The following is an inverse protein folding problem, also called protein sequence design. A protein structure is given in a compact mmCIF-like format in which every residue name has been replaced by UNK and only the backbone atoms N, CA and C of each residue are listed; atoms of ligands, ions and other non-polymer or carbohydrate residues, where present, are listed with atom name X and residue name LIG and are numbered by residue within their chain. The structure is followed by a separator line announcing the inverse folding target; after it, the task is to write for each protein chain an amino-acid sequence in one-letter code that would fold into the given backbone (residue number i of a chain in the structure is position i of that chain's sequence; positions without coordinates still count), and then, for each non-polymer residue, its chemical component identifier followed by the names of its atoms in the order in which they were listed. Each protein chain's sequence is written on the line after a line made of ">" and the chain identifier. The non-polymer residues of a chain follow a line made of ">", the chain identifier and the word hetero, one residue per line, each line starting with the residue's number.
data_IF_350653852986
#
_entry.id   IF_350653852986
#
_cell.length_a   1.000
_cell.length_b   1.000
_cell.length_c   1.000
_cell.angle_alpha   90.00
_cell.angle_beta   90.00
_cell.angle_gamma   90.00
#
_symmetry.space_group_name_H-M   'P 1'
#
loop_
_entity.id
_entity.type
_entity.pdbx_description
1 polymer ?
#
# COMPACT_ATOMS: atom_id res chain seq x y z
N UNK A 1 5.05 16.59 4.07
CA UNK A 1 4.91 15.13 2.59
C UNK A 1 4.81 15.89 1.37
N UNK A 2 5.75 15.81 -0.02
CA UNK A 2 5.63 16.50 -0.86
C UNK A 2 5.36 15.01 -1.99
N UNK A 3 5.60 13.37 -1.82
CA UNK A 3 4.72 12.65 -2.87
C UNK A 3 4.32 11.36 -1.98
N UNK A 4 3.31 10.76 -2.52
CA UNK A 4 3.56 9.51 -2.08
C UNK A 4 3.82 8.10 -3.11
N UNK A 5 3.73 7.63 -3.04
CA UNK A 5 4.25 6.61 -4.16
C UNK A 5 3.65 5.08 -3.55
N UNK A 6 3.21 4.57 -4.09
CA UNK A 6 2.44 2.89 -3.90
C UNK A 6 3.14 1.76 -4.99
N UNK A 7 3.70 1.01 -4.01
CA UNK A 7 4.40 -0.15 -4.57
C UNK A 7 3.32 -1.57 -4.53
N UNK A 8 2.90 -2.20 -5.70
CA UNK A 8 1.81 -3.95 -5.05
C UNK A 8 2.68 -4.19 -6.49
N UNK A 9 2.14 -5.65 -6.73
CA UNK A 9 2.79 -6.52 -6.98
C UNK A 9 2.61 -7.66 -6.16
N UNK A 10 2.70 -9.23 -6.98
CA UNK A 10 3.03 -10.49 -6.26
C UNK A 10 3.79 -10.69 -4.93
N UNK A 11 3.34 -11.18 -3.84
CA UNK A 11 4.43 -11.60 -3.34
C UNK A 11 5.76 -12.32 -3.94
N UNK A 12 6.69 -11.87 -3.43
CA UNK A 12 8.36 -12.62 -3.84
C UNK A 12 8.36 -12.33 -5.28
N UNK A 13 8.14 -10.88 -5.56
CA UNK A 13 8.74 -10.32 -6.94
C UNK A 13 9.31 -9.61 -6.82
N UNK A 14 10.23 -9.34 -5.28
CA UNK A 14 11.59 -8.35 -4.66
C UNK A 14 10.82 -7.09 -4.74
N UNK A 15 10.07 -6.96 -3.79
CA UNK A 15 8.95 -6.09 -3.54
C UNK A 15 10.08 -5.29 -2.05
N UNK A 16 10.88 -6.28 -1.36
CA UNK A 16 11.75 -5.98 -0.52
C UNK A 16 13.21 -5.20 -0.68
N UNK A 17 13.78 -6.13 -1.94
CA UNK A 17 14.66 -5.62 -2.66
C UNK A 17 14.21 -3.92 -3.41
N UNK A 18 13.37 -3.81 -4.20
CA UNK A 18 13.13 -2.09 -4.50
C UNK A 18 12.84 -1.07 -3.36
N UNK A 19 11.95 -1.79 -2.40
CA UNK A 19 12.11 -0.84 -0.93
C UNK A 19 13.23 -0.23 -0.33
N UNK A 20 14.62 -1.64 -0.30
CA UNK A 20 15.55 -1.18 0.51
C UNK A 20 16.31 -0.30 -0.80
N UNK A 21 16.35 -0.14 -2.03
CA UNK A 21 16.95 0.88 -2.74
C UNK A 21 16.50 2.23 -2.80
N UNK A 22 14.96 2.10 -2.87
CA UNK A 22 13.95 3.34 -2.56
C UNK A 22 14.60 4.16 -1.34
N UNK A 23 14.86 3.12 -0.10
CA UNK A 23 15.08 3.74 0.97
C UNK A 23 16.24 4.40 1.63
N UNK A 24 17.53 4.08 0.52
CA UNK A 24 18.87 4.42 0.28
C UNK A 24 18.81 6.21 -0.13
N UNK A 25 17.63 6.70 -0.77
CA UNK A 25 17.89 7.71 -1.34
C UNK A 25 17.41 8.48 -0.46
N UNK A 26 18.16 9.92 -0.40
CA UNK A 26 18.32 10.94 0.65
C UNK A 26 16.80 12.06 0.65
N UNK A 27 15.74 11.20 -0.59
CA UNK A 27 14.76 12.49 -0.04
C UNK A 27 13.25 10.92 0.00
N UNK A 28 13.65 9.77 0.07
CA UNK A 28 12.34 8.87 -0.06
C UNK A 28 12.91 7.94 1.02
N UNK A 29 11.91 7.94 1.99
CA UNK A 29 11.42 6.70 2.93
C UNK A 29 10.43 5.41 2.45
N UNK A 30 10.70 4.44 2.70
CA UNK A 30 10.36 3.24 2.56
C UNK A 30 10.14 2.36 3.45
N UNK A 31 9.22 2.27 4.01
CA UNK A 31 9.04 2.25 5.31
C UNK A 31 8.52 0.61 5.59
N UNK A 32 8.60 -0.05 6.57
CA UNK A 32 7.70 -2.01 6.75
C UNK A 32 6.32 -0.97 6.45
N UNK A 33 5.62 -2.76 6.03
CA UNK A 33 4.57 -2.72 5.98
C UNK A 33 3.71 -2.07 6.90
N UNK A 34 2.85 -1.38 6.98
CA UNK A 34 2.12 -0.49 7.53
C UNK A 34 0.89 -1.15 7.58
N UNK A 35 -0.01 -1.34 6.78
CA UNK A 35 -1.59 -2.07 6.72
C UNK A 35 -1.97 -1.01 6.46
N UNK A 36 -2.13 0.30 5.91
CA UNK A 36 -2.19 1.42 5.89
C UNK A 36 -3.25 1.63 4.57
N UNK A 37 -2.97 1.29 3.65
CA UNK A 37 -3.85 0.52 2.71
C UNK A 37 -5.21 -0.15 3.06
N UNK A 38 -4.79 -1.34 3.37
CA UNK A 38 -5.91 -2.69 3.37
C UNK A 38 -6.90 -2.19 4.49
N UNK A 39 -6.58 -0.98 5.32
CA UNK A 39 -7.53 -0.62 6.45
C UNK A 39 -8.39 0.35 6.22
N UNK A 40 -7.77 1.71 5.18
CA UNK A 40 -8.03 2.82 4.34
C UNK A 40 -8.85 2.28 3.17
N UNK A 41 -8.55 0.74 2.61
CA UNK A 41 -9.23 0.47 1.48
C UNK A 41 -10.65 0.00 2.04
N UNK A 42 -10.83 -0.60 3.08
CA UNK A 42 -12.27 -1.20 3.79
C UNK A 42 -12.98 0.29 4.65
N UNK A 43 -11.97 1.44 4.72
CA UNK A 43 -12.74 1.76 5.23
C UNK A 43 -13.66 3.05 3.69
N UNK A 44 -12.97 3.00 2.90
CA UNK A 44 -13.37 3.67 1.69
C UNK A 44 -14.43 2.87 1.65
N UNK A 45 -14.44 1.55 1.39
CA UNK A 45 -15.39 1.28 0.61
C UNK A 45 -16.82 1.10 1.44
N UNK A 46 -16.64 0.90 2.86
CA UNK A 46 -17.96 1.25 3.57
C UNK A 46 -18.31 2.23 3.79
N UNK A 47 -18.06 3.43 3.56
CA UNK A 47 -18.28 5.12 3.60
C UNK A 47 -19.31 4.95 2.07
N UNK A 48 -18.31 4.82 1.25
CA UNK A 48 -19.01 4.98 -0.15
C UNK A 48 -20.18 4.20 -0.16
N UNK A 49 -20.11 2.51 0.22
CA UNK A 49 -21.61 1.99 0.28
C UNK A 49 -22.94 2.84 1.47
N UNK A 50 -22.39 3.45 1.92
CA UNK A 50 -23.66 4.09 2.64
C UNK A 50 -24.10 5.91 1.68
N UNK A 51 -22.74 5.93 0.94
CA UNK A 51 -23.52 7.10 0.31
C UNK A 51 -24.43 6.34 -1.52
N UNK A 52 -24.93 5.46 -1.29
CA UNK A 52 -25.46 4.97 -2.63
C UNK A 52 -26.46 4.28 -2.18
N UNK A 53 -26.76 4.07 -0.81
CA UNK A 53 -27.93 3.62 -0.49
C UNK A 53 -29.20 4.22 -0.50
N UNK A 54 -29.51 5.29 -0.46
CA UNK A 54 -30.79 6.22 0.04
C UNK A 54 -30.85 7.09 -0.99
N UNK A 55 -30.02 7.46 -2.29
CA UNK A 55 -30.37 8.90 -3.48
C UNK A 55 -30.52 10.00 -2.17
N UNK A 56 -30.46 10.24 -0.92
CA UNK A 56 -30.36 11.41 -0.10
C UNK A 56 -29.08 11.59 0.79
N UNK A 57 -27.89 10.86 0.23
CA UNK A 57 -26.48 10.78 1.08
C UNK A 57 -26.06 11.89 1.24
N UNK A 58 -25.71 12.88 2.09
CA UNK A 58 -25.27 14.10 2.49
C UNK A 58 -24.08 13.91 2.53
N UNK A 59 -23.32 12.85 1.99
CA UNK A 59 -21.87 12.68 1.92
C UNK A 59 -21.89 12.02 0.51
N UNK A 60 -20.74 13.02 -0.17
CA UNK A 60 -19.96 12.68 -1.79
C UNK A 60 -19.26 11.97 -1.76
N UNK A 61 -18.48 10.83 -3.12
CA UNK A 61 -17.37 10.12 -3.00
C UNK A 61 -16.20 10.83 -3.36
N UNK A 62 -16.48 12.45 -3.39
CA UNK A 62 -15.03 13.40 -3.33
C UNK A 62 -14.72 13.24 -1.85
N UNK A 63 -15.95 13.71 -1.00
CA UNK A 63 -15.72 13.82 0.69
C UNK A 63 -15.16 12.92 1.44
N UNK A 64 -16.07 11.64 0.75
CA UNK A 64 -15.16 10.33 1.02
C UNK A 64 -13.35 9.92 0.67
N UNK A 65 -13.28 10.40 -0.69
CA UNK A 65 -11.85 10.24 -0.86
C UNK A 65 -11.35 11.29 -0.17
N UNK A 66 -11.26 12.40 -0.04
CA UNK A 66 -10.61 13.45 0.61
C UNK A 66 -10.97 12.95 2.43
N UNK A 67 -11.65 12.65 3.05
CA UNK A 67 -11.51 11.91 4.13
C UNK A 67 -10.38 11.18 4.20
N UNK A 68 -10.62 9.76 3.36
CA UNK A 68 -9.46 8.65 3.11
C UNK A 68 -8.05 9.10 2.94
N UNK A 69 -7.71 10.56 2.65
CA UNK A 69 -6.40 11.39 1.84
C UNK A 69 -6.09 11.68 3.34
N UNK A 70 -6.81 12.51 4.09
CA UNK A 70 -6.28 12.93 5.03
C UNK A 70 -6.15 11.87 6.12
N UNK A 71 -6.82 10.79 6.37
CA UNK A 71 -6.37 10.34 7.19
C UNK A 71 -4.83 9.08 6.86
N UNK A 72 -5.14 8.91 5.37
CA UNK A 72 -3.68 8.72 5.22
C UNK A 72 -2.38 9.29 5.64
N UNK A 73 -2.72 10.58 5.02
CA UNK A 73 -1.43 11.58 5.09
C UNK A 73 -1.35 11.65 6.40
N UNK A 74 -2.03 11.74 7.70
CA UNK A 74 -1.73 12.12 8.95
C UNK A 74 -1.55 10.63 9.34
N UNK A 75 -1.55 9.88 9.19
CA UNK A 75 0.08 8.71 8.92
C UNK A 75 1.45 8.93 8.72
N UNK A 76 1.35 9.39 7.11
CA UNK A 76 2.59 8.94 6.40
C UNK A 76 3.19 10.43 6.84
N UNK A 77 3.03 11.82 7.02
CA UNK A 77 3.47 12.63 7.09
C UNK A 77 4.29 12.87 8.56
N UNK A 78 4.20 12.39 9.92
CA UNK A 78 4.56 12.28 10.90
C UNK A 78 6.29 11.29 10.80
N UNK A 79 5.82 10.12 9.69
CA UNK A 79 6.44 9.04 9.34
C UNK A 79 7.79 9.91 8.30
N UNK A 80 7.62 10.93 7.55
CA UNK A 80 8.08 11.06 6.80
C UNK A 80 9.33 12.12 7.68
N UNK A 81 8.84 13.02 8.22
CA UNK A 81 9.07 14.21 8.93
C UNK A 81 10.00 13.57 10.07
N UNK A 82 10.04 12.37 11.09
CA UNK A 82 10.74 11.99 11.67
C UNK A 82 11.96 11.37 10.71
N UNK A 83 11.73 11.08 9.37
CA UNK A 83 13.27 10.41 8.85
C UNK A 83 13.58 11.80 8.26
N UNK A 84 13.41 12.78 8.08
CA UNK A 84 13.76 13.65 7.33
C UNK A 84 13.46 13.60 6.04
N UNK A 85 12.66 12.73 5.62
CA UNK A 85 12.22 12.62 3.94
C UNK A 85 10.92 13.55 3.44
N UNK A 86 11.20 13.40 2.09
CA UNK A 86 9.86 14.12 1.46
C UNK A 86 9.03 13.46 0.95
N UNK A 87 9.40 12.07 0.24
CA UNK A 87 8.66 11.22 -0.53
C UNK A 87 8.36 10.07 0.64
N UNK A 88 7.21 9.72 0.66
CA UNK A 88 7.12 8.32 1.24
C UNK A 88 6.53 6.78 0.60
N UNK A 89 7.02 6.45 0.53
CA UNK A 89 6.76 4.64 -0.49
C UNK A 89 6.10 3.77 0.49
N UNK A 90 4.88 3.91 0.37
CA UNK A 90 4.05 2.44 0.66
C UNK A 90 4.26 1.27 0.08
N UNK A 91 4.25 0.07 0.43
CA UNK A 91 4.49 -0.92 -0.12
C UNK A 91 3.40 -1.65 0.18
N UNK A 92 2.43 -2.78 -0.21
CA UNK A 92 1.71 -3.34 -0.09
C UNK A 92 1.85 -4.53 -1.39
N UNK A 93 1.57 -6.03 -1.22
CA UNK A 93 1.86 -7.14 -2.53
C UNK A 93 0.48 -6.61 -2.91
N UNK A 94 -0.86 -6.89 -2.37
CA UNK A 94 -1.92 -6.47 -2.90
C UNK A 94 -2.71 -5.04 -3.19
N UNK A 95 -1.87 -4.13 -2.89
CA UNK A 95 -2.11 -2.82 -3.36
C UNK A 95 -2.27 -2.38 -4.98
N UNK A 96 -2.35 -3.33 -5.70
CA UNK A 96 -2.20 -3.62 -7.26
C UNK A 96 -3.93 -3.39 -7.45
N UNK A 97 -4.79 -3.75 -6.45
CA UNK A 97 -6.02 -4.02 -6.43
C UNK A 97 -6.59 -3.18 -6.21
N UNK A 98 -5.97 -2.21 -5.26
CA UNK A 98 -6.67 -0.98 -5.08
C UNK A 98 -6.26 0.52 -5.34
N UNK A 99 -4.90 0.03 -6.37
CA UNK A 99 -4.63 1.29 -7.30
C UNK A 99 -5.97 2.04 -8.06
N UNK A 100 -6.95 1.89 -8.65
CA UNK A 100 -7.70 2.81 -9.16
C UNK A 100 -8.14 3.46 -8.32
N UNK A 101 -8.64 2.96 -6.83
CA UNK A 101 -9.38 3.75 -5.86
C UNK A 101 -8.06 4.87 -5.44
N UNK A 102 -6.80 4.33 -4.92
CA UNK A 102 -5.92 5.12 -4.33
C UNK A 102 -5.21 6.16 -5.52
N UNK A 103 -5.59 5.83 -7.11
CA UNK A 103 -5.52 7.20 -7.86
C UNK A 103 -6.83 8.11 -7.97
N UNK A 104 -7.73 7.79 -7.49
CA UNK A 104 -8.67 8.60 -7.03
C UNK A 104 -8.76 9.43 -5.95
N UNK A 105 -7.93 8.84 -5.14
CA UNK A 105 -7.73 9.44 -3.30
C UNK A 105 -6.63 10.51 -3.64
N UNK A 106 -5.64 10.21 -4.28
CA UNK A 106 -4.21 10.85 -4.66
C UNK A 106 -3.48 11.00 -5.94
N UNK A 107 -4.25 11.69 -6.54
CA UNK A 107 -4.13 12.24 -8.26
C UNK A 107 -2.68 12.23 -8.73
N UNK A 108 -2.37 12.36 -7.50
CA UNK A 108 -0.87 12.76 -7.95
C UNK A 108 -0.01 11.44 -7.37
N UNK A 109 0.01 11.01 -6.83
CA UNK A 109 0.48 9.84 -6.77
C UNK A 109 0.86 9.04 -7.89
N UNK A 110 1.82 8.24 -7.57
CA UNK A 110 2.96 7.36 -8.41
C UNK A 110 2.80 5.89 -7.73
N UNK A 111 2.56 5.59 -9.19
CA UNK A 111 2.19 3.89 -8.76
C UNK A 111 3.37 2.81 -9.33
N UNK A 112 3.83 1.81 -8.40
CA UNK A 112 4.91 0.83 -9.50
C UNK A 112 4.56 -0.54 -8.93
N UNK A 113 4.52 -1.07 -10.47
CA UNK A 113 3.45 -2.40 -10.11
C UNK A 113 4.67 -3.29 -10.49
N UNK A 114 5.53 -4.17 -9.60
CA UNK A 114 6.57 -4.84 -9.54
C UNK A 114 5.93 -6.54 -10.08
N UNK A 115 6.46 -6.92 -11.48
CA UNK A 115 6.09 -7.86 -12.38
C UNK A 115 7.51 -8.94 -12.15
N UNK A 116 6.97 -10.55 -11.87
CA UNK A 116 8.11 -10.91 -12.02
C UNK A 116 8.19 -12.92 -12.71
N UNK A 117 8.50 -13.46 -13.05
CA UNK A 117 8.07 -14.70 -13.44
C UNK A 117 7.60 -15.47 -12.47
N UNK A 118 5.95 -15.45 -12.74
CA UNK A 118 5.25 -17.05 -11.99
C UNK A 118 6.05 -18.35 -11.62
N UNK A 119 6.86 -19.01 -12.21
CA UNK A 119 7.82 -19.55 -11.90
C UNK A 119 8.53 -19.48 -11.27
N UNK A 120 9.19 -18.77 -11.19
CA UNK A 120 10.15 -17.78 -9.94
C UNK A 120 9.62 -17.87 -8.78
N UNK A 121 8.20 -16.98 -8.79
CA UNK A 121 7.24 -16.80 -7.83
C UNK A 121 7.18 -17.76 -6.76
N UNK A 122 6.25 -18.55 -7.69
CA UNK A 122 5.82 -20.94 -7.02
C UNK A 122 7.20 -20.68 -6.53
N UNK A 123 8.52 -21.36 -7.36
CA UNK A 123 9.35 -21.77 -6.57
C UNK A 123 9.92 -20.75 -4.93
N UNK A 124 10.12 -19.66 -4.97
CA UNK A 124 10.28 -18.78 -4.00
C UNK A 124 9.38 -18.75 -2.65
N UNK A 125 7.70 -19.24 -3.37
CA UNK A 125 6.83 -19.56 -2.27
C UNK A 125 6.84 -20.90 -1.56
N UNK A 126 7.67 -21.44 -2.59
CA UNK A 126 7.62 -23.47 -1.98
C UNK A 126 9.03 -22.96 -0.75
N UNK A 127 10.03 -22.67 -1.14
CA UNK A 127 10.99 -22.36 -0.35
C UNK A 127 11.07 -21.81 0.93
N UNK A 128 9.74 -20.72 1.02
CA UNK A 128 9.43 -20.17 2.12
C UNK A 128 8.73 -21.09 3.03
N UNK A 129 8.10 -22.28 2.50
CA UNK A 129 7.11 -23.07 2.89
C UNK A 129 8.13 -23.92 3.46
N UNK A 130 8.46 -24.73 3.18
CA UNK A 130 9.95 -25.06 3.31
C UNK A 130 10.18 -25.27 4.49
N UNK A 131 11.03 -23.66 5.15
CA UNK A 131 11.90 -23.04 5.43
C UNK A 131 11.14 -22.90 7.49
N UNK A 132 9.35 -22.63 6.84
CA UNK A 132 8.85 -21.87 7.84
C UNK A 132 8.53 -23.51 8.32
N UNK A 133 8.30 -24.97 7.78
CA UNK A 133 7.76 -26.16 8.33
C UNK A 133 9.29 -26.47 9.75
N UNK A 134 10.33 -26.35 8.80
CA UNK A 134 11.42 -26.70 9.53
C UNK A 134 12.20 -25.67 10.59
N UNK A 135 11.77 -25.07 10.77
CA UNK A 135 11.39 -24.12 12.01
C UNK A 135 10.36 -24.38 13.05
N UNK A 136 9.63 -25.26 12.72
CA UNK A 136 8.50 -25.69 13.19
C UNK A 136 6.90 -24.25 13.74
N UNK A 137 7.48 -23.56 12.28
CA UNK A 137 6.72 -22.58 12.68
C UNK A 137 5.47 -22.97 11.91
N UNK A 138 3.87 -22.83 12.22
CA UNK A 138 2.68 -23.51 11.56
C UNK A 138 2.48 -22.02 10.81
N UNK A 139 1.77 -22.83 9.19
CA UNK A 139 1.60 -21.47 8.20
C UNK A 139 0.17 -22.12 8.46
N UNK A 140 -0.43 -20.78 9.02
CA UNK A 140 -2.31 -20.31 8.55
C UNK A 140 -2.59 -20.11 7.23
#
# INVERSE_FOLDING_TARGET
>A
MEQIVFIGGMGRSGNNMLRNVLDSHSAITAGPEMNIIDDSMALYSLLSSSTERDGTSRITEDEVSQTIAGFMSSMYEPYASRKGKRIVVDRHPDAIWSFPVLAKIFPNAKFINLIRDGRDVACSHRDVGVRATSRGVALD
#
